data_IF_273452024628
#
_entry.id   IF_273452024628
#
_cell.length_a   1.000
_cell.length_b   1.000
_cell.length_c   1.000
_cell.angle_alpha   90.00
_cell.angle_beta   90.00
_cell.angle_gamma   90.00
#
_symmetry.space_group_name_H-M   'P 1'
#
loop_
_entity.id
_entity.type
_entity.pdbx_description
1 polymer ?
#
# COMPACT_ATOMS: atom_id res chain seq x y z
N UNK A 1 0.16 38.45 -24.23
CA UNK A 1 -0.79 37.96 -23.98
C UNK A 1 -1.15 36.37 -24.74
N UNK A 2 0.22 35.79 -24.74
CA UNK A 2 0.35 34.35 -25.22
C UNK A 2 1.59 33.44 -24.74
N UNK A 3 2.45 34.09 -23.70
CA UNK A 3 3.86 33.23 -23.82
C UNK A 3 4.32 32.59 -22.67
N UNK A 4 3.35 32.81 -21.44
CA UNK A 4 3.27 32.40 -20.25
C UNK A 4 2.86 30.72 -19.80
N UNK A 5 1.94 30.53 -20.67
CA UNK A 5 0.86 29.43 -20.36
C UNK A 5 1.95 27.83 -20.87
N UNK A 6 2.96 28.15 -21.87
CA UNK A 6 3.53 27.23 -22.71
C UNK A 6 4.98 26.68 -21.47
N UNK A 7 5.43 27.77 -21.02
CA UNK A 7 6.31 27.38 -19.84
C UNK A 7 6.09 26.29 -18.91
N UNK A 8 4.97 26.93 -17.74
CA UNK A 8 4.43 25.70 -16.80
C UNK A 8 3.91 24.33 -17.33
N UNK A 9 3.32 24.27 -18.25
CA UNK A 9 3.20 23.11 -19.19
C UNK A 9 4.19 22.42 -19.19
N UNK A 10 5.47 22.94 -20.13
CA UNK A 10 6.61 22.23 -19.65
C UNK A 10 7.49 21.68 -19.03
N UNK A 11 7.73 22.31 -17.83
CA UNK A 11 7.93 21.70 -16.22
C UNK A 11 6.74 20.59 -16.00
N UNK A 12 5.49 20.42 -15.99
CA UNK A 12 4.43 19.38 -15.82
C UNK A 12 5.01 17.93 -16.88
N UNK A 13 5.27 18.24 -18.14
CA UNK A 13 4.83 17.21 -19.20
C UNK A 13 6.53 16.38 -19.62
N UNK A 14 7.43 17.29 -18.41
CA UNK A 14 8.51 16.11 -18.18
C UNK A 14 8.42 15.14 -17.25
N UNK A 15 7.64 14.84 -16.63
CA UNK A 15 6.95 13.75 -16.21
C UNK A 15 6.01 12.54 -16.69
N UNK A 16 5.68 12.68 -17.92
CA UNK A 16 4.80 12.26 -18.30
C UNK A 16 5.82 10.80 -19.54
N UNK A 17 6.69 10.26 -18.35
CA UNK A 17 7.12 8.80 -19.52
C UNK A 17 5.94 7.96 -18.59
N UNK A 18 5.17 7.64 -19.10
CA UNK A 18 3.91 6.54 -19.14
C UNK A 18 5.09 5.00 -19.69
N UNK A 19 5.87 4.99 -19.05
CA UNK A 19 6.87 4.09 -19.18
C UNK A 19 5.98 2.71 -18.14
N UNK A 20 5.36 2.31 -18.91
CA UNK A 20 5.02 0.74 -18.73
C UNK A 20 4.56 0.58 -17.36
N UNK A 21 3.21 0.79 -16.88
CA UNK A 21 2.58 0.18 -16.43
C UNK A 21 2.52 -1.60 -17.24
N UNK A 22 3.44 -2.00 -16.75
CA UNK A 22 3.91 -3.26 -16.69
C UNK A 22 2.48 -4.07 -15.63
N UNK A 23 1.49 -4.75 -16.72
CA UNK A 23 0.98 -5.69 -15.91
C UNK A 23 1.80 -6.19 -14.67
N UNK A 24 1.56 -6.08 -13.60
CA UNK A 24 2.17 -6.39 -12.40
C UNK A 24 2.12 -8.37 -11.92
N UNK A 25 3.03 -8.92 -12.34
CA UNK A 25 2.94 -9.59 -12.32
C UNK A 25 2.46 -10.57 -10.60
N UNK A 26 1.36 -11.38 -10.79
CA UNK A 26 0.51 -11.39 -9.42
C UNK A 26 1.48 -12.06 -8.40
N UNK A 27 2.59 -12.67 -9.32
CA UNK A 27 3.75 -13.53 -8.65
C UNK A 27 4.36 -12.35 -7.79
N UNK A 28 4.69 -11.45 -8.13
CA UNK A 28 5.59 -10.68 -7.05
C UNK A 28 5.36 -10.22 -5.55
N UNK A 29 4.21 -9.95 -5.38
CA UNK A 29 4.24 -9.70 -3.88
C UNK A 29 3.51 -10.92 -3.48
N UNK A 30 4.25 -11.56 -2.68
CA UNK A 30 4.10 -13.06 -2.50
C UNK A 30 4.68 -12.76 -0.62
N UNK A 31 4.56 -13.84 0.18
CA UNK A 31 4.42 -13.61 1.02
C UNK A 31 6.21 -13.58 1.70
N UNK A 32 7.08 -14.30 0.72
CA UNK A 32 8.92 -13.83 1.09
C UNK A 32 8.84 -12.59 1.02
N UNK A 33 7.88 -11.66 0.09
CA UNK A 33 8.07 -10.25 -0.59
C UNK A 33 7.98 -9.41 1.03
N UNK A 34 6.32 -9.57 1.68
CA UNK A 34 6.53 -8.70 2.52
C UNK A 34 7.46 -9.20 3.72
N UNK A 35 7.73 -10.25 4.07
CA UNK A 35 8.93 -11.05 4.93
C UNK A 35 10.48 -9.97 4.63
N UNK A 36 10.58 -9.93 3.87
CA UNK A 36 11.42 -9.15 3.18
C UNK A 36 11.74 -7.76 3.21
N UNK A 37 10.67 -6.89 3.43
CA UNK A 37 10.05 -5.81 4.01
C UNK A 37 10.27 -5.72 5.36
N UNK A 38 10.03 -6.16 6.08
CA UNK A 38 9.73 -6.20 7.79
C UNK A 38 8.95 -6.99 8.48
N UNK A 39 7.67 -7.32 7.10
CA UNK A 39 7.15 -8.24 8.11
C UNK A 39 7.35 -9.65 8.57
N UNK A 40 8.27 -9.77 10.05
CA UNK A 40 8.62 -10.54 10.80
C UNK A 40 7.79 -11.32 11.29
N UNK A 41 8.03 -12.93 11.85
CA UNK A 41 7.25 -13.53 12.58
C UNK A 41 6.10 -13.86 12.33
N UNK A 42 5.46 -13.41 11.09
CA UNK A 42 4.00 -13.39 11.14
C UNK A 42 3.70 -14.24 9.57
N UNK A 43 3.07 -15.63 9.69
CA UNK A 43 2.61 -16.34 8.30
C UNK A 43 1.31 -15.40 8.02
N UNK A 44 1.65 -15.16 6.17
CA UNK A 44 0.35 -14.35 5.74
C UNK A 44 -0.54 -15.89 5.24
N UNK A 45 -1.85 -15.65 5.72
CA UNK A 45 -2.74 -16.68 4.88
C UNK A 45 -2.89 -16.14 3.14
N UNK A 46 -3.25 -17.11 2.89
CA UNK A 46 -3.76 -16.70 1.30
C UNK A 46 -4.79 -15.53 1.00
N UNK A 47 -5.61 -15.93 1.68
CA UNK A 47 -6.81 -15.16 1.56
C UNK A 47 -6.72 -13.35 2.30
N UNK A 48 -5.76 -13.27 3.17
CA UNK A 48 -4.56 -12.55 3.45
C UNK A 48 -4.22 -11.57 2.69
N UNK A 49 -3.01 -12.35 1.69
CA UNK A 49 -2.10 -12.14 0.63
C UNK A 49 -2.89 -11.06 -0.36
N UNK A 50 -4.14 -12.17 -0.71
CA UNK A 50 -4.97 -11.23 -1.80
C UNK A 50 -5.54 -10.44 -1.30
N UNK A 51 -6.19 -10.23 -0.22
CA UNK A 51 -6.16 -8.57 0.29
C UNK A 51 -5.35 -7.28 0.12
N UNK A 52 -4.24 -7.65 0.31
CA UNK A 52 -3.18 -7.42 0.36
C UNK A 52 -2.81 -6.82 -0.74
N UNK A 53 -2.44 -7.70 -2.06
CA UNK A 53 -2.38 -7.54 -3.36
C UNK A 53 -3.37 -6.41 -3.68
N UNK A 54 -5.26 -6.56 -3.72
CA UNK A 54 -6.08 -5.57 -3.89
C UNK A 54 -6.07 -4.51 -3.37
N UNK A 55 -5.26 -4.41 -2.77
CA UNK A 55 -5.45 -2.92 -1.67
C UNK A 55 -4.08 -2.29 -2.68
N UNK A 56 -3.22 -2.64 -2.44
CA UNK A 56 -1.83 -2.59 -3.20
C UNK A 56 -1.89 -1.74 -4.84
N UNK A 57 -2.87 -2.61 -5.80
CA UNK A 57 -3.45 -2.41 -7.03
C UNK A 57 -4.50 -1.21 -6.94
N UNK A 58 -5.51 -0.98 -6.34
CA UNK A 58 -6.14 0.32 -5.72
C UNK A 58 -5.33 1.44 -5.58
N UNK A 59 -4.55 1.54 -4.76
CA UNK A 59 -3.66 2.23 -4.21
C UNK A 59 -2.52 2.71 -5.61
N UNK A 60 -1.72 1.83 -6.14
CA UNK A 60 -1.10 2.46 -7.65
C UNK A 60 -2.10 3.06 -8.62
N UNK A 61 -3.26 2.38 -8.83
CA UNK A 61 -4.44 3.10 -9.40
C UNK A 61 -4.58 4.84 -9.19
N UNK A 62 -3.87 5.14 -7.69
CA UNK A 62 -5.02 6.38 -7.54
C UNK A 62 -6.01 6.53 -6.89
N UNK A 63 -6.32 4.75 -6.49
CA UNK A 63 -8.03 5.25 -5.81
C UNK A 63 -8.14 4.77 -4.71
N UNK A 64 -8.97 5.13 -3.59
CA UNK A 64 -9.62 4.51 -2.46
C UNK A 64 -9.61 2.92 -2.32
N UNK A 65 -9.13 2.52 -1.03
CA UNK A 65 -9.87 1.35 -1.14
C UNK A 65 -10.65 1.21 0.75
N UNK A 66 -11.57 -0.23 0.29
CA UNK A 66 -12.40 -0.86 1.41
C UNK A 66 -12.53 -1.87 1.18
N UNK A 67 -11.39 -2.27 2.59
CA UNK A 67 -11.29 -4.02 3.12
C UNK A 67 -12.64 -4.16 3.82
N UNK A 68 -14.17 -4.60 3.40
CA UNK A 68 -15.03 -5.43 3.76
C UNK A 68 -15.05 -6.69 4.14
N UNK A 69 -14.07 -7.48 4.31
CA UNK A 69 -13.76 -8.91 4.50
C UNK A 69 -14.92 -8.93 6.06
N UNK A 70 -14.73 -10.44 6.09
CA UNK A 70 -15.87 -10.48 7.65
C UNK A 70 -14.66 -10.17 8.86
N UNK A 71 -15.35 -9.83 10.08
CA UNK A 71 -14.17 -9.60 11.17
C UNK A 71 -13.88 -11.06 11.77
N UNK A 72 -12.47 -11.09 12.07
CA UNK A 72 -11.49 -11.77 12.64
C UNK A 72 -10.70 -12.30 11.05
N UNK A 73 -10.63 -11.68 10.19
CA UNK A 73 -9.68 -12.44 9.05
C UNK A 73 -8.34 -11.43 8.36
N UNK A 74 -8.20 -10.64 10.06
CA UNK A 74 -6.96 -10.02 10.35
C UNK A 74 -6.74 -8.87 9.25
N UNK A 75 -7.68 -7.65 8.82
CA UNK A 75 -7.93 -6.57 8.64
C UNK A 75 -6.41 -5.98 8.76
N UNK A 76 -6.26 -6.01 10.38
CA UNK A 76 -5.20 -4.97 10.99
C UNK A 76 -3.87 -5.76 10.18
N UNK A 77 -3.90 -7.06 10.15
CA UNK A 77 -2.28 -7.43 9.44
C UNK A 77 -2.00 -6.88 8.28
N UNK A 78 -3.21 -7.15 7.32
CA UNK A 78 -3.37 -6.55 5.67
C UNK A 78 -2.82 -5.55 5.71
N UNK A 79 -3.61 -4.22 6.55
CA UNK A 79 -3.28 -3.07 6.45
C UNK A 79 -1.98 -2.30 6.82
N UNK A 80 -1.01 -3.39 7.86
CA UNK A 80 0.44 -2.62 8.45
C UNK A 80 1.08 -3.67 6.77
N UNK A 81 0.90 -4.21 6.77
CA UNK A 81 1.09 -5.06 5.31
C UNK A 81 1.33 -3.84 3.95
N UNK A 82 0.48 -3.82 3.99
CA UNK A 82 0.24 -2.58 2.83
C UNK A 82 0.74 -1.46 3.52
N UNK A 83 0.74 -0.45 4.92
CA UNK A 83 1.75 0.10 5.08
C UNK A 83 2.98 0.30 5.17
N UNK A 84 3.40 -1.01 5.36
CA UNK A 84 5.41 -1.54 5.33
C UNK A 84 5.42 -1.08 3.68
N UNK A 85 4.51 -1.73 2.68
CA UNK A 85 4.61 -1.33 1.27
C UNK A 85 5.23 0.05 0.80
N UNK A 86 4.02 0.60 1.10
CA UNK A 86 4.16 2.07 1.09
C UNK A 86 5.16 3.20 1.13
N UNK A 87 5.61 2.62 2.71
CA UNK A 87 7.08 3.13 3.50
C UNK A 87 7.80 2.38 2.93
N UNK A 88 8.48 1.09 2.63
CA UNK A 88 9.34 0.53 1.96
C UNK A 88 9.39 0.77 0.34
N UNK A 89 8.71 0.49 0.02
CA UNK A 89 8.52 0.54 -1.94
C UNK A 89 8.64 1.63 -2.30
N UNK A 90 7.43 2.24 -1.70
CA UNK A 90 7.77 4.16 -2.39
C UNK A 90 8.10 4.58 -1.35
N UNK A 91 8.34 4.83 -0.39
CA UNK A 91 9.37 5.45 -0.01
C UNK A 91 8.32 6.77 0.48
N UNK A 92 7.09 6.26 0.55
CA UNK A 92 5.90 7.46 1.29
C UNK A 92 5.97 7.06 3.10
N UNK A 93 6.09 8.76 3.81
CA UNK A 93 5.84 8.81 5.13
C UNK A 93 5.42 10.58 4.95
N UNK A 94 4.80 10.68 6.12
CA UNK A 94 4.07 9.60 6.90
C UNK A 94 3.00 9.59 6.70
N UNK A 95 2.74 8.55 7.22
CA UNK A 95 1.56 7.58 7.08
C UNK A 95 0.67 7.65 8.82
N UNK A 96 -0.84 8.16 8.90
CA UNK A 96 -1.66 8.00 9.89
C UNK A 96 -2.54 6.89 10.13
N UNK A 97 -2.84 5.96 11.08
CA UNK A 97 -4.20 5.30 11.03
C UNK A 97 -4.78 5.71 12.39
N UNK A 98 -5.91 5.90 12.09
CA UNK A 98 -7.12 6.49 12.92
C UNK A 98 -8.33 4.96 13.46
N UNK A 99 -8.45 5.08 15.07
CA UNK A 99 -9.41 3.47 15.03
C UNK A 99 -10.05 3.79 16.52
N UNK A 100 -10.71 2.84 16.62
CA UNK A 100 -11.67 3.63 17.89
C UNK A 100 -10.49 2.88 19.18
N UNK A 101 -10.54 3.39 20.45
CA UNK A 101 -10.02 3.04 21.49
C UNK A 101 -9.49 1.00 22.12
N UNK A 102 -10.65 1.15 21.90
CA UNK A 102 -10.86 -0.70 22.09
C UNK A 102 -10.05 -0.69 21.39
N UNK A 103 -9.70 -0.72 19.80
CA UNK A 103 -8.80 -1.78 19.21
C UNK A 103 -7.39 -1.20 19.14
N UNK A 104 -7.05 0.02 19.56
CA UNK A 104 -5.73 0.05 20.03
C UNK A 104 -5.04 -0.44 20.59
N UNK A 105 -4.72 -1.36 21.48
CA UNK A 105 -4.24 -2.35 22.05
C UNK A 105 -3.96 -3.84 21.14
N UNK A 106 -5.15 -3.97 20.34
CA UNK A 106 -4.60 -4.95 19.15
C UNK A 106 -3.89 -4.22 17.86
N UNK A 107 -3.64 -3.42 17.91
CA UNK A 107 -2.60 -2.87 16.50
C UNK A 107 -1.62 -2.71 17.54
N UNK A 108 -0.71 -2.26 18.43
CA UNK A 108 0.12 -2.39 19.51
C UNK A 108 0.69 -3.93 19.16
N UNK A 109 -0.13 -5.02 19.62
CA UNK A 109 0.70 -5.78 19.44
C UNK A 109 0.59 -6.74 18.60
N UNK A 110 0.29 -6.14 17.14
CA UNK A 110 0.27 -6.54 15.57
C UNK A 110 1.48 -6.00 15.52
N UNK A 111 1.52 -4.69 15.52
CA UNK A 111 3.15 -3.91 15.27
C UNK A 111 4.22 -4.05 16.18
N UNK A 112 4.16 -5.23 17.33
CA UNK A 112 5.29 -6.09 18.45
C UNK A 112 5.22 -6.83 17.99
N UNK A 113 4.99 -7.70 17.44
CA UNK A 113 5.46 -9.14 16.40
C UNK A 113 6.12 -8.75 15.54
#
# INVERSE_FOLDING_TARGET
MSDNESVIVNVLTKRINVLNYTTLDENEYNEAYFKHIGLTNVDIRSYQLHGIRWIIERYEKGHGAILSDEMGLGKTLQTIAFLLYVCKAKKQFPSIVISPLSVLQNWTKELSR
#
